data_IF_845198228762
#
_entry.id   IF_845198228762
#
_cell.length_a   1.000
_cell.length_b   1.000
_cell.length_c   1.000
_cell.angle_alpha   90.00
_cell.angle_beta   90.00
_cell.angle_gamma   90.00
#
_symmetry.space_group_name_H-M   'P 1'
#
loop_
_entity.id
_entity.type
_entity.pdbx_description
1 polymer ?
#
# COMPACT_ATOMS: atom_id res chain seq x y z
N UNK A 1 -0.49 2.45 2.26
CA UNK A 1 0.40 0.99 1.43
C UNK A 1 1.20 1.42 0.93
N UNK A 2 1.11 2.52 -0.29
CA UNK A 2 2.25 3.64 -0.68
C UNK A 2 3.81 3.52 0.19
N UNK A 3 3.68 4.23 1.00
CA UNK A 3 5.25 4.78 1.90
C UNK A 3 5.70 3.42 2.41
N UNK A 4 5.13 1.87 2.63
CA UNK A 4 5.59 0.89 3.25
C UNK A 4 6.43 0.42 2.51
N UNK A 5 5.57 -0.14 1.15
CA UNK A 5 5.77 -0.65 -0.65
C UNK A 5 7.37 0.64 -0.73
N UNK A 6 7.17 1.91 -0.86
CA UNK A 6 8.45 2.65 -0.92
C UNK A 6 9.95 2.24 -0.01
N UNK A 7 9.67 2.61 1.46
CA UNK A 7 10.88 2.72 1.97
C UNK A 7 10.92 1.41 2.79
N UNK A 8 9.91 0.67 3.51
CA UNK A 8 10.00 -0.23 4.07
C UNK A 8 10.38 -1.71 4.10
N UNK A 9 9.05 -2.11 3.31
CA UNK A 9 8.39 -3.24 2.50
C UNK A 9 9.55 -4.18 1.83
N UNK A 10 9.74 -5.25 2.52
CA UNK A 10 10.84 -5.70 1.01
C UNK A 10 10.59 -7.04 1.40
N UNK A 11 10.19 -8.28 0.07
CA UNK A 11 10.22 -9.94 0.45
C UNK A 11 11.61 -9.95 0.01
N UNK A 12 12.07 -10.31 0.98
CA UNK A 12 13.37 -10.90 0.82
C UNK A 12 14.05 -12.42 0.48
N UNK A 13 14.13 -13.06 -0.64
CA UNK A 13 14.44 -14.65 -0.64
C UNK A 13 15.97 -14.70 -0.67
N UNK A 14 16.38 -16.04 -0.34
CA UNK A 14 17.74 -16.26 -0.16
C UNK A 14 18.20 -17.25 -1.71
N UNK A 15 19.11 -16.54 -2.07
CA UNK A 15 19.32 -17.10 -3.44
C UNK A 15 19.41 -18.45 -3.75
N UNK A 16 20.09 -19.24 -2.96
CA UNK A 16 20.54 -20.28 -3.50
C UNK A 16 19.11 -21.58 -3.13
N UNK A 17 18.24 -21.29 -1.73
CA UNK A 17 17.31 -22.15 -1.92
C UNK A 17 16.29 -21.38 -2.44
N UNK A 18 16.12 -20.38 -2.16
CA UNK A 18 14.58 -19.77 -2.74
C UNK A 18 13.68 -19.31 -1.47
N UNK A 19 14.29 -19.43 -0.25
CA UNK A 19 13.24 -19.44 0.60
C UNK A 19 13.06 -17.93 1.40
N UNK A 20 11.69 -17.46 1.26
CA UNK A 20 11.55 -16.55 2.01
C UNK A 20 12.02 -15.79 3.64
N UNK A 21 13.15 -15.43 3.75
CA UNK A 21 13.66 -14.59 4.83
C UNK A 21 12.92 -14.05 5.42
N UNK A 22 11.94 -12.79 4.86
CA UNK A 22 10.89 -11.74 5.41
C UNK A 22 9.89 -12.20 5.67
N UNK A 23 9.46 -13.77 6.23
CA UNK A 23 8.34 -14.37 6.23
C UNK A 23 7.49 -13.62 7.89
N UNK A 24 8.14 -13.00 8.62
CA UNK A 24 7.54 -12.47 9.73
C UNK A 24 7.86 -11.37 9.89
N UNK A 25 6.88 -10.60 10.85
CA UNK A 25 7.14 -9.01 10.53
C UNK A 25 8.29 -8.78 11.60
N UNK A 26 9.01 -9.46 11.88
CA UNK A 26 10.46 -9.26 12.72
C UNK A 26 11.08 -8.77 11.17
N UNK A 27 11.22 -9.38 10.10
CA UNK A 27 11.93 -9.07 9.34
C UNK A 27 11.50 -8.40 7.76
N UNK A 28 9.78 -8.80 7.92
CA UNK A 28 9.48 -7.43 7.20
C UNK A 28 8.44 -6.08 7.42
N UNK A 29 9.00 -4.93 7.45
CA UNK A 29 8.96 -3.86 8.11
C UNK A 29 7.57 -3.53 7.29
N UNK A 30 6.29 -3.69 8.69
CA UNK A 30 5.44 -3.10 8.29
C UNK A 30 5.14 -1.45 8.97
N UNK A 31 4.69 -0.50 8.09
CA UNK A 31 4.66 0.82 9.07
C UNK A 31 3.55 0.95 9.96
N UNK A 32 4.24 1.49 10.90
CA UNK A 32 3.52 2.06 11.99
C UNK A 32 3.10 3.38 12.13
N UNK A 33 2.63 3.91 12.91
CA UNK A 33 1.70 5.38 13.26
C UNK A 33 2.75 6.10 13.16
N UNK A 34 3.49 6.01 13.79
CA UNK A 34 5.12 7.25 13.96
C UNK A 34 6.14 7.49 12.63
N UNK A 35 5.57 6.02 11.91
CA UNK A 35 6.22 6.30 10.64
C UNK A 35 6.09 7.34 9.26
N UNK A 36 3.86 7.46 9.51
CA UNK A 36 3.29 8.48 8.78
C UNK A 36 3.76 9.79 8.91
N UNK A 37 3.54 10.94 8.22
CA UNK A 37 2.53 12.69 8.68
C UNK A 37 1.53 12.06 8.27
N UNK A 38 0.69 12.99 9.42
CA UNK A 38 -0.72 13.39 9.04
C UNK A 38 -1.29 13.63 7.16
N UNK A 39 -1.86 13.40 6.57
CA UNK A 39 -2.32 13.44 5.15
C UNK A 39 -3.61 14.67 5.68
N UNK A 40 -3.24 15.18 4.38
CA UNK A 40 -4.42 16.26 3.96
C UNK A 40 -4.65 15.30 2.66
N UNK A 41 -6.41 15.60 2.38
CA UNK A 41 -7.05 14.91 1.55
C UNK A 41 -8.30 15.72 0.97
N UNK A 42 -8.21 15.55 -0.30
CA UNK A 42 -9.05 16.84 -1.37
C UNK A 42 -9.90 15.20 -2.53
N UNK A 43 -10.79 16.17 -3.01
CA UNK A 43 -11.76 15.21 -4.14
C UNK A 43 -11.72 16.40 -5.24
N UNK A 44 -11.30 15.80 -6.28
CA UNK A 44 -12.42 16.23 -7.64
C UNK A 44 -13.03 15.24 -8.05
N UNK A 45 -13.93 15.48 -8.03
CA UNK A 45 -15.57 14.28 -8.66
C UNK A 45 -15.93 14.92 -10.33
N UNK A 46 -16.02 13.89 -10.66
CA UNK A 46 -16.19 13.55 -12.39
C UNK A 46 -17.11 12.37 -11.89
N UNK A 47 -18.59 12.32 -12.05
CA UNK A 47 -19.39 11.59 -12.23
C UNK A 47 -19.06 10.45 -13.07
N UNK A 48 -19.35 9.22 -13.29
CA UNK A 48 -19.57 8.02 -14.10
C UNK A 48 -20.52 8.17 -14.75
N UNK A 49 -20.48 8.14 -16.50
CA UNK A 49 -21.42 7.72 -16.96
C UNK A 49 -22.18 6.59 -17.41
N UNK A 50 -21.48 5.34 -16.64
CA UNK A 50 -21.70 4.04 -17.24
C UNK A 50 -22.38 3.10 -16.50
N UNK A 51 -22.61 4.44 -15.24
CA UNK A 51 -23.77 3.48 -14.03
C UNK A 51 -24.64 4.29 -13.18
N UNK A 52 -25.60 3.87 -12.82
CA UNK A 52 -26.91 5.13 -12.50
C UNK A 52 -26.54 5.60 -11.38
N UNK A 53 -25.38 5.59 -11.00
CA UNK A 53 -24.97 6.03 -9.32
C UNK A 53 -23.90 6.94 -9.09
N UNK A 54 -23.31 7.25 -11.03
CA UNK A 54 -22.33 8.15 -10.56
C UNK A 54 -20.94 7.57 -10.48
N UNK A 55 -20.87 6.70 -9.33
CA UNK A 55 -20.03 6.25 -8.70
C UNK A 55 -18.51 5.55 -9.59
N UNK A 56 -17.29 5.83 -8.76
CA UNK A 56 -16.07 5.02 -9.29
C UNK A 56 -15.37 4.57 -7.99
N UNK A 57 -14.76 2.98 -8.18
CA UNK A 57 -14.30 2.70 -7.30
C UNK A 57 -12.49 3.81 -6.94
N UNK A 58 -12.40 3.75 -5.83
CA UNK A 58 -11.07 4.23 -5.03
C UNK A 58 -10.63 3.43 -4.39
N UNK A 59 -10.50 2.21 -4.19
CA UNK A 59 -9.78 1.44 -2.79
C UNK A 59 -8.52 0.82 -2.97
N UNK A 60 -7.77 1.54 -4.10
CA UNK A 60 -6.41 1.26 -4.73
C UNK A 60 -5.76 2.45 -5.20
N UNK A 61 -6.61 3.67 -4.83
CA UNK A 61 -5.90 5.13 -5.20
C UNK A 61 -5.20 5.42 -3.91
#
# INVERSE_FOLDING_TARGET
QGIGQALLEAAIYDQDSGQLMSGSFMDYCMPRADDLPSFTVAHNEVPCTTNPLGVKGCGEA
#
